data_IF_097761060843
#
_entry.id   IF_097761060843
#
_cell.length_a   1.000
_cell.length_b   1.000
_cell.length_c   1.000
_cell.angle_alpha   90.00
_cell.angle_beta   90.00
_cell.angle_gamma   90.00
#
_symmetry.space_group_name_H-M   'P 1'
#
loop_
_entity.id
_entity.type
_entity.pdbx_description
1 polymer ?
#
# COMPACT_ATOMS: atom_id res chain seq x y z
N UNK A 1 41.73 10.00 -30.59
CA UNK A 1 40.54 9.03 -30.71
C UNK A 1 40.48 7.76 -29.82
N UNK A 2 41.17 6.95 -30.13
CA UNK A 2 41.14 5.92 -29.59
C UNK A 2 41.33 5.63 -27.61
N UNK A 3 42.25 6.68 -27.97
CA UNK A 3 42.45 6.97 -26.14
C UNK A 3 41.83 7.86 -25.74
N UNK A 4 41.15 8.95 -26.30
CA UNK A 4 39.73 9.53 -25.15
C UNK A 4 38.85 8.67 -25.34
N UNK A 5 38.05 7.69 -26.16
CA UNK A 5 37.24 7.05 -26.21
C UNK A 5 37.59 5.58 -24.85
N UNK A 6 39.03 5.12 -24.90
CA UNK A 6 39.34 4.45 -23.91
C UNK A 6 38.96 4.57 -22.46
N UNK A 7 39.50 6.21 -21.87
CA UNK A 7 39.42 7.14 -21.10
C UNK A 7 37.73 7.60 -20.45
N UNK A 8 36.87 7.30 -21.63
CA UNK A 8 35.55 8.08 -21.89
C UNK A 8 34.88 6.62 -20.87
N UNK A 9 34.85 5.84 -21.61
CA UNK A 9 34.39 4.16 -21.32
C UNK A 9 34.66 3.93 -19.77
N UNK A 10 36.07 3.90 -19.24
CA UNK A 10 36.14 3.72 -18.26
C UNK A 10 35.59 5.10 -16.86
N UNK A 11 35.42 5.86 -17.31
CA UNK A 11 34.80 6.69 -16.39
C UNK A 11 33.11 6.61 -16.70
N UNK A 12 32.96 6.46 -17.46
CA UNK A 12 31.26 5.96 -17.72
C UNK A 12 30.80 5.17 -16.99
N UNK A 13 31.63 4.28 -16.83
CA UNK A 13 31.94 2.01 -16.42
C UNK A 13 31.62 2.51 -14.92
N UNK A 14 32.63 3.89 -14.50
CA UNK A 14 32.43 3.71 -13.33
C UNK A 14 31.42 4.42 -12.24
N UNK A 15 30.51 5.51 -13.22
CA UNK A 15 30.05 6.11 -12.56
C UNK A 15 28.39 5.22 -12.65
N UNK A 16 28.15 4.54 -13.63
CA UNK A 16 26.92 4.13 -14.15
C UNK A 16 26.74 2.47 -13.55
N UNK A 17 28.40 1.61 -13.20
CA UNK A 17 28.40 0.76 -12.10
C UNK A 17 28.04 1.38 -10.32
N UNK A 18 28.15 2.25 -10.35
CA UNK A 18 27.58 3.03 -8.97
C UNK A 18 26.51 3.54 -9.11
N UNK A 19 25.62 3.77 -9.62
CA UNK A 19 24.50 4.06 -9.72
C UNK A 19 23.52 2.71 -10.16
N UNK A 20 23.69 1.60 -10.47
CA UNK A 20 23.97 0.00 -10.58
C UNK A 20 23.17 -0.40 -9.25
N UNK A 21 25.05 -0.77 -8.67
CA UNK A 21 24.83 -1.31 -7.14
C UNK A 21 24.08 -0.43 -6.21
N UNK A 22 24.14 0.73 -6.03
CA UNK A 22 23.13 1.40 -5.11
C UNK A 22 21.44 1.33 -5.69
N UNK A 23 21.35 1.23 -6.81
CA UNK A 23 19.98 0.60 -6.84
C UNK A 23 19.52 -0.79 -7.14
N UNK A 24 20.60 -1.73 -7.06
CA UNK A 24 20.44 -2.92 -6.68
C UNK A 24 20.13 -3.58 -5.16
N UNK A 25 20.82 -2.63 -4.39
CA UNK A 25 20.71 -2.61 -3.08
C UNK A 25 19.22 -1.91 -2.54
N UNK A 26 18.44 -0.95 -3.02
CA UNK A 26 17.30 -0.17 -2.85
C UNK A 26 16.37 -1.17 -3.61
N UNK A 27 16.89 -1.84 -4.31
CA UNK A 27 15.49 -2.78 -5.10
C UNK A 27 15.17 -3.99 -4.06
N UNK A 28 16.72 -4.54 -3.19
CA UNK A 28 16.80 -5.49 -2.33
C UNK A 28 15.53 -5.45 -1.16
N UNK A 29 15.55 -3.96 -0.47
CA UNK A 29 15.28 -2.92 0.21
C UNK A 29 14.26 -3.01 0.22
N UNK A 30 13.54 -2.87 -1.01
CA UNK A 30 12.17 -2.35 -1.23
C UNK A 30 11.36 -4.05 -1.45
N UNK A 31 11.74 -4.79 -1.95
CA UNK A 31 11.09 -5.91 -1.98
C UNK A 31 10.76 -6.68 -0.48
N UNK A 32 11.76 -6.79 0.48
CA UNK A 32 11.83 -6.75 1.95
C UNK A 32 11.20 -6.10 2.65
N UNK A 33 11.03 -4.89 2.37
CA UNK A 33 9.79 -3.78 2.76
C UNK A 33 8.38 -4.34 2.56
N UNK A 34 8.45 -4.52 1.45
CA UNK A 34 6.90 -4.84 0.57
C UNK A 34 6.27 -5.98 1.53
N UNK A 35 7.48 -6.77 1.40
CA UNK A 35 7.04 -8.35 2.07
C UNK A 35 6.24 -7.99 3.53
N UNK A 36 7.29 -7.99 4.15
CA UNK A 36 6.82 -7.11 5.67
C UNK A 36 5.66 -6.65 5.67
N UNK A 37 5.70 -5.59 5.15
CA UNK A 37 4.38 -4.25 4.93
C UNK A 37 3.45 -5.42 4.54
N UNK A 38 3.45 -6.50 3.83
CA UNK A 38 2.15 -6.69 3.17
C UNK A 38 1.58 -7.82 4.21
N UNK A 39 2.45 -8.45 5.42
CA UNK A 39 2.04 -9.31 6.35
C UNK A 39 1.28 -7.98 7.48
N UNK A 40 1.71 -7.14 7.93
CA UNK A 40 1.03 -5.87 8.70
C UNK A 40 -0.28 -5.91 7.57
N UNK A 41 -0.68 -5.36 6.46
CA UNK A 41 -2.16 -5.34 5.80
C UNK A 41 -2.75 -5.91 5.74
N UNK A 42 -2.34 -7.42 5.73
CA UNK A 42 -3.22 -8.63 5.98
C UNK A 42 -4.09 -8.62 7.05
N UNK A 43 -2.98 -8.48 7.73
CA UNK A 43 -3.54 -8.27 9.55
C UNK A 43 -4.76 -6.95 10.01
N UNK A 44 -4.09 -6.18 9.21
CA UNK A 44 -5.21 -4.56 9.92
C UNK A 44 -6.08 -4.46 8.68
N UNK A 45 -5.84 -5.11 7.26
CA UNK A 45 -7.39 -5.30 6.61
C UNK A 45 -8.64 -5.84 7.38
N UNK A 46 -8.43 -6.67 8.12
CA UNK A 46 -9.42 -7.24 9.15
C UNK A 46 -9.89 -6.53 9.81
N UNK A 47 -9.35 -5.09 10.17
CA UNK A 47 -9.84 -4.35 10.97
C UNK A 47 -11.15 -3.17 9.66
N UNK A 48 -11.02 -3.60 9.16
CA UNK A 48 -12.27 -2.71 7.89
C UNK A 48 -13.09 -3.86 7.58
N UNK A 49 -13.50 -5.03 7.99
CA UNK A 49 -13.77 -5.97 8.26
C UNK A 49 -15.06 -6.34 9.61
N UNK A 50 -16.19 -6.56 9.59
CA UNK A 50 -17.32 -7.18 10.53
C UNK A 50 -16.62 -8.37 11.17
N UNK A 51 -16.43 -8.71 12.18
CA UNK A 51 -16.14 -9.52 12.93
C UNK A 51 -16.71 -11.03 12.93
N UNK A 52 -16.88 -11.83 12.60
CA UNK A 52 -17.25 -12.78 12.39
C UNK A 52 -18.40 -12.76 13.76
N UNK A 53 -17.14 -12.77 14.85
CA UNK A 53 -18.30 -12.55 16.57
C UNK A 53 -18.85 -11.82 16.68
N UNK A 54 -18.74 -10.34 16.25
CA UNK A 54 -19.87 -9.38 16.57
C UNK A 54 -20.65 -9.44 15.85
N UNK A 55 -21.13 -9.83 14.37
CA UNK A 55 -22.32 -10.21 14.09
C UNK A 55 -22.59 -11.37 14.51
N UNK A 56 -22.39 -12.46 15.41
CA UNK A 56 -23.05 -13.25 16.02
C UNK A 56 -24.02 -12.28 17.25
N UNK A 57 -22.63 -11.84 18.11
CA UNK A 57 -23.54 -11.22 19.30
C UNK A 57 -24.01 -9.92 18.66
N UNK A 58 -24.30 -9.22 17.50
CA UNK A 58 -25.79 -8.81 16.77
C UNK A 58 -27.03 -9.98 16.62
N UNK A 59 -26.40 -10.49 15.96
CA UNK A 59 -27.65 -11.24 15.47
C UNK A 59 -28.36 -12.12 16.48
N UNK A 60 -27.45 -12.70 18.04
CA UNK A 60 -27.61 -13.10 19.55
C UNK A 60 -28.84 -11.93 20.16
N UNK A 61 -28.28 -10.26 19.91
CA UNK A 61 -28.96 -9.35 20.55
C UNK A 61 -30.61 -9.25 20.20
N UNK A 62 -30.25 -9.60 18.72
CA UNK A 62 -31.71 -9.10 17.45
C UNK A 62 -32.27 -10.32 18.21
N UNK A 63 -32.04 -11.63 18.22
CA UNK A 63 -32.75 -12.87 19.12
C UNK A 63 -33.32 -12.52 20.06
N UNK A 64 -32.53 -12.05 21.33
CA UNK A 64 -33.04 -12.26 22.36
C UNK A 64 -34.24 -10.84 22.43
N UNK A 65 -34.11 -9.60 21.44
CA UNK A 65 -35.17 -8.13 21.59
C UNK A 65 -36.87 -9.04 20.50
N UNK A 66 -36.24 -9.73 19.75
CA UNK A 66 -37.62 -10.37 19.49
C UNK A 66 -38.01 -11.27 20.24
N UNK A 67 -37.54 -12.29 20.69
CA UNK A 67 -37.91 -13.04 21.84
C UNK A 67 -39.20 -12.53 23.12
N UNK A 68 -38.16 -11.13 23.64
CA UNK A 68 -38.88 -10.42 24.98
C UNK A 68 -40.05 -9.84 24.10
N UNK A 69 -40.11 -9.09 22.79
CA UNK A 69 -41.22 -8.47 22.06
C UNK A 69 -42.36 -9.45 22.37
N UNK A 70 -42.14 -10.66 21.74
CA UNK A 70 -43.01 -11.97 21.65
C UNK A 70 -43.65 -12.37 23.24
N UNK A 71 -43.04 -12.74 24.20
CA UNK A 71 -43.02 -12.94 25.65
C UNK A 71 -43.80 -11.33 25.94
N UNK A 72 -43.90 -10.12 25.51
CA UNK A 72 -44.63 -9.39 26.12
C UNK A 72 -46.20 -9.03 25.51
N UNK A 73 -45.69 -9.16 24.23
CA UNK A 73 -47.44 -9.58 23.28
C UNK A 73 -48.31 -10.72 24.03
N UNK A 74 -47.29 -12.03 24.04
CA UNK A 74 -48.07 -13.43 24.90
C UNK A 74 -48.72 -12.84 26.00
N UNK A 75 -48.03 -12.05 26.66
CA UNK A 75 -48.37 -11.69 28.32
C UNK A 75 -49.67 -10.74 28.35
N UNK A 76 -49.77 -9.75 27.35
CA UNK A 76 -50.64 -8.54 27.13
C UNK A 76 -51.84 -9.60 26.58
N UNK A 77 -51.84 -10.59 25.95
CA UNK A 77 -52.55 -11.10 25.07
C UNK A 77 -53.69 -11.61 26.40
N UNK A 78 -52.67 -12.68 27.22
CA UNK A 78 -53.24 -13.80 28.43
C UNK A 78 -54.26 -12.79 29.05
N UNK A 79 -53.31 -11.43 29.81
CA UNK A 79 -53.82 -10.69 30.44
C UNK A 79 -54.99 -9.90 30.21
N UNK A 80 -55.07 -9.55 28.55
CA UNK A 80 -56.55 -9.28 27.77
C UNK A 80 -57.75 -10.21 28.00
N UNK A 81 -57.84 -11.73 27.42
CA UNK A 81 -58.52 -12.69 27.99
C UNK A 81 -59.14 -13.15 29.54
N UNK A 82 -58.48 -12.45 30.58
CA UNK A 82 -58.43 -12.97 31.91
C UNK A 82 -59.27 -11.81 32.54
N UNK A 83 -59.56 -10.91 31.69
CA UNK A 83 -59.59 -9.47 31.89
C UNK A 83 -61.00 -9.18 31.58
N UNK A 84 -61.40 -9.78 30.25
CA UNK A 84 -62.54 -9.25 29.31
C UNK A 84 -62.03 -7.88 28.59
N UNK A 85 -60.72 -7.17 28.83
CA UNK A 85 -60.13 -6.14 28.49
C UNK A 85 -59.55 -5.96 26.88
N UNK A 86 -60.15 -4.87 26.24
CA UNK A 86 -60.22 -5.04 24.46
C UNK A 86 -58.44 -5.31 24.27
N UNK A 87 -58.24 -6.17 23.75
CA UNK A 87 -56.56 -6.17 23.54
C UNK A 87 -55.77 -5.34 22.29
N UNK A 88 -54.85 -4.28 23.08
CA UNK A 88 -54.33 -3.43 21.69
C UNK A 88 -53.26 -4.03 21.49
N UNK A 89 -53.24 -4.30 20.62
CA UNK A 89 -51.25 -5.16 20.23
C UNK A 89 -50.48 -4.16 20.26
N UNK A 90 -49.22 -4.07 21.22
CA UNK A 90 -48.12 -3.08 21.15
C UNK A 90 -47.47 -2.99 19.29
N UNK A 91 -47.48 -1.69 19.14
CA UNK A 91 -47.14 -1.43 17.78
C UNK A 91 -46.27 -2.28 17.02
N UNK A 92 -46.20 -2.96 15.67
CA UNK A 92 -45.17 -3.98 15.04
C UNK A 92 -44.19 -2.67 14.91
N UNK A 93 -42.95 -3.00 16.29
CA UNK A 93 -41.70 -2.17 15.68
C UNK A 93 -40.88 -3.34 15.30
N UNK A 94 -40.70 -3.11 13.60
CA UNK A 94 -39.57 -3.41 12.87
C UNK A 94 -38.41 -3.86 13.83
N UNK A 95 -37.93 -4.98 13.46
CA UNK A 95 -36.64 -5.07 14.18
C UNK A 95 -35.74 -4.36 13.97
N UNK A 96 -34.92 -3.51 14.57
CA UNK A 96 -34.25 -2.47 14.54
C UNK A 96 -32.99 -2.76 13.22
N UNK A 97 -32.86 -2.61 12.43
CA UNK A 97 -31.96 -3.66 11.82
C UNK A 97 -30.20 -3.01 11.99
N UNK A 98 -29.56 -3.58 11.85
CA UNK A 98 -28.44 -3.62 13.30
C UNK A 98 -27.79 -1.98 12.22
N UNK A 99 -26.80 -0.57 12.70
CA UNK A 99 -26.51 -0.02 11.90
C UNK A 99 -25.46 -0.90 11.19
N UNK A 100 -25.28 -0.49 9.78
CA UNK A 100 -24.13 -0.85 9.18
C UNK A 100 -23.09 -0.78 9.90
N UNK A 101 -22.15 -1.97 9.39
CA UNK A 101 -20.49 -1.85 9.88
C UNK A 101 -19.75 -0.94 9.33
N UNK A 102 -19.53 -0.50 10.44
CA UNK A 102 -18.72 1.06 10.16
C UNK A 102 -17.08 1.01 10.88
N UNK A 103 -15.99 0.73 10.20
CA UNK A 103 -14.75 0.69 10.49
C UNK A 103 -14.39 1.72 11.27
N UNK A 104 -13.71 1.41 12.10
CA UNK A 104 -13.54 2.65 13.49
C UNK A 104 -12.11 3.48 13.04
N UNK A 105 -12.00 4.85 13.18
CA UNK A 105 -11.45 5.88 12.62
C UNK A 105 -9.82 5.56 12.27
N UNK A 106 -9.47 5.10 13.59
CA UNK A 106 -8.16 4.72 13.56
C UNK A 106 -7.60 3.57 12.46
N UNK A 107 -9.05 2.71 12.41
CA UNK A 107 -8.58 1.29 11.29
C UNK A 107 -8.37 1.84 10.20
N UNK A 108 -9.35 2.57 9.59
CA UNK A 108 -8.98 3.55 8.26
C UNK A 108 -7.54 4.31 8.29
N UNK A 109 -7.40 5.24 9.13
CA UNK A 109 -6.16 5.37 9.02
C UNK A 109 -4.82 4.79 9.05
N UNK A 110 -4.56 3.79 9.53
CA UNK A 110 -3.81 2.56 9.76
C UNK A 110 -3.68 1.67 8.24
N UNK A 111 -4.58 1.56 8.20
CA UNK A 111 -4.83 0.83 6.84
C UNK A 111 -4.07 2.02 5.42
N UNK A 112 -4.88 3.53 5.71
CA UNK A 112 -4.61 4.35 4.37
C UNK A 112 -2.96 4.32 4.42
N UNK A 113 -2.41 4.34 5.45
CA UNK A 113 -0.99 4.67 6.11
C UNK A 113 -0.25 3.92 4.79
N UNK A 114 -0.39 1.94 5.68
CA UNK A 114 0.02 1.11 5.48
C UNK A 114 -0.09 0.48 3.62
N UNK A 115 -1.02 1.11 3.19
CA UNK A 115 -0.88 0.68 1.55
C UNK A 115 -0.71 2.46 1.38
N UNK A 116 -0.62 3.26 1.48
CA UNK A 116 0.44 4.06 0.76
C UNK A 116 1.85 4.24 0.84
N UNK A 117 2.01 3.55 2.14
CA UNK A 117 3.70 3.29 2.08
C UNK A 117 4.17 1.91 1.13
N UNK A 118 2.94 0.85 0.86
CA UNK A 118 3.12 -0.61 0.08
C UNK A 118 3.32 0.19 -1.13
N UNK A 119 2.26 1.02 -2.03
CA UNK A 119 2.80 2.14 -2.96
C UNK A 119 3.61 2.24 -3.35
N UNK A 120 4.34 3.52 -2.09
CA UNK A 120 5.31 4.76 -2.76
C UNK A 120 6.48 3.43 -2.89
N UNK A 121 6.99 2.47 -1.87
CA UNK A 121 7.85 1.28 -1.87
C UNK A 121 8.07 0.44 -3.22
N UNK A 122 6.46 -0.28 -3.75
CA UNK A 122 6.39 -0.92 -5.57
C UNK A 122 7.02 0.47 -6.28
N UNK A 123 6.66 1.63 -5.92
CA UNK A 123 6.68 2.57 -7.29
C UNK A 123 8.07 2.89 -6.88
N UNK A 124 8.79 2.85 -5.85
CA UNK A 124 10.63 3.06 -5.96
C UNK A 124 10.94 2.14 -6.24
N UNK A 125 11.05 0.83 -6.13
CA UNK A 125 11.22 -0.36 -7.28
C UNK A 125 11.02 -0.03 -8.52
N UNK A 126 9.84 -0.40 -9.26
CA UNK A 126 9.80 0.37 -10.85
C UNK A 126 10.40 1.37 -11.32
N UNK A 127 10.63 2.44 -10.67
CA UNK A 127 11.45 3.65 -10.77
C UNK A 127 13.08 2.76 -10.72
N UNK A 128 13.19 2.29 -9.78
CA UNK A 128 14.92 1.54 -9.98
C UNK A 128 15.22 0.74 -11.13
N UNK A 129 14.15 -0.23 -11.33
CA UNK A 129 14.42 -0.73 -12.74
C UNK A 129 14.22 -0.45 -13.77
N UNK A 130 13.34 1.31 -13.72
CA UNK A 130 13.57 1.92 -14.88
C UNK A 130 15.24 2.72 -14.88
N UNK A 131 15.85 3.13 -14.09
CA UNK A 131 16.82 3.60 -13.81
C UNK A 131 18.07 2.31 -14.50
N UNK A 132 17.83 0.95 -14.20
CA UNK A 132 18.91 0.12 -14.14
C UNK A 132 18.67 -0.17 -15.68
N UNK A 133 17.35 0.04 -16.83
CA UNK A 133 17.10 -0.05 -18.05
C UNK A 133 18.40 1.01 -18.61
N UNK A 134 17.90 2.27 -18.28
CA UNK A 134 18.49 3.24 -18.51
C UNK A 134 20.20 3.33 -18.69
N UNK A 135 20.77 3.08 -17.24
CA UNK A 135 22.15 2.55 -17.40
C UNK A 135 22.74 1.91 -17.89
N UNK A 136 21.93 0.92 -18.50
CA UNK A 136 22.71 -0.46 -19.70
C UNK A 136 22.18 0.10 -21.10
N UNK A 137 21.25 0.65 -21.36
CA UNK A 137 20.85 1.24 -22.74
C UNK A 137 22.22 2.53 -22.46
N UNK A 138 22.37 3.42 -22.13
CA UNK A 138 23.34 4.31 -22.04
C UNK A 138 24.68 3.76 -22.21
N UNK A 139 25.01 2.61 -21.39
CA UNK A 139 26.56 1.91 -21.79
C UNK A 139 26.82 1.08 -22.99
N UNK A 140 25.38 0.74 -23.97
CA UNK A 140 25.07 -0.09 -25.09
C UNK A 140 26.30 1.07 -26.44
N UNK A 141 27.00 2.14 -25.94
CA UNK A 141 27.53 3.10 -26.95
C UNK A 141 28.10 3.05 -27.81
N UNK A 142 29.26 1.41 -27.23
CA UNK A 142 30.59 2.05 -27.62
C UNK A 142 30.14 0.39 -28.69
N UNK A 143 30.46 0.66 -29.94
CA UNK A 143 30.16 -0.59 -30.81
C UNK A 143 31.90 -0.89 -31.51
N UNK A 144 32.39 -2.07 -31.62
CA UNK A 144 33.84 -2.68 -31.78
C UNK A 144 33.80 -2.45 -33.38
N UNK A 145 32.89 -2.63 -34.05
CA UNK A 145 32.89 -2.28 -35.88
C UNK A 145 32.94 -0.78 -35.76
N UNK A 146 32.47 -0.01 -35.38
CA UNK A 146 32.69 1.40 -35.75
C UNK A 146 33.72 2.20 -35.54
N UNK A 147 33.93 3.36 -36.25
CA UNK A 147 35.22 3.96 -35.91
C UNK A 147 35.22 4.37 -34.38
N UNK A 148 36.77 4.74 -34.08
CA UNK A 148 36.41 5.76 -32.39
C UNK A 148 35.82 6.59 -32.36
N UNK A 149 35.62 7.85 -33.66
CA UNK A 149 35.18 8.85 -33.83
C UNK A 149 33.58 8.65 -33.86
N UNK A 150 33.00 7.88 -33.98
CA UNK A 150 31.19 7.38 -34.28
C UNK A 150 30.96 7.08 -32.85
N UNK A 151 31.34 6.36 -32.13
CA UNK A 151 31.26 5.91 -30.85
C UNK A 151 31.46 6.76 -29.96
N UNK A 152 32.17 8.16 -29.82
CA UNK A 152 31.84 8.94 -28.96
C UNK A 152 30.92 10.44 -29.10
N UNK A 153 30.54 10.10 -30.54
CA UNK A 153 29.65 11.08 -31.10
C UNK A 153 27.84 10.45 -30.74
N UNK A 154 28.51 8.81 -29.98
CA UNK A 154 26.29 8.17 -29.87
C UNK A 154 26.71 8.57 -28.76
N UNK A 155 27.51 8.64 -28.03
CA UNK A 155 27.92 8.33 -26.86
C UNK A 155 27.43 10.19 -26.12
N UNK A 156 28.02 10.96 -26.79
CA UNK A 156 27.38 12.69 -26.71
C UNK A 156 26.12 12.61 -26.94
N UNK A 157 25.28 11.87 -27.76
CA UNK A 157 23.99 12.31 -27.78
C UNK A 157 23.36 11.54 -26.45
N UNK A 158 23.87 10.65 -26.28
CA UNK A 158 22.93 9.85 -25.22
C UNK A 158 23.38 10.43 -23.85
N UNK A 159 24.54 11.48 -23.87
CA UNK A 159 24.78 11.99 -22.44
C UNK A 159 24.11 13.03 -22.40
N UNK A 160 23.56 13.85 -23.68
CA UNK A 160 22.55 14.78 -23.55
C UNK A 160 21.00 14.88 -23.36
N UNK A 161 21.12 13.17 -24.44
CA UNK A 161 19.59 12.51 -23.57
C UNK A 161 19.46 12.07 -22.14
N UNK A 162 20.58 12.13 -21.35
CA UNK A 162 20.70 11.58 -20.39
C UNK A 162 20.20 12.83 -19.09
N UNK A 163 21.11 13.80 -19.33
CA UNK A 163 21.04 15.17 -19.37
C UNK A 163 19.46 15.81 -19.52
N UNK A 164 19.16 15.45 -20.40
CA UNK A 164 17.71 16.10 -20.95
C UNK A 164 16.68 15.66 -20.14
N UNK A 165 16.23 14.17 -19.82
CA UNK A 165 15.69 13.36 -19.22
C UNK A 165 15.83 13.51 -18.15
N UNK A 166 17.13 14.21 -17.17
CA UNK A 166 17.38 14.31 -15.69
C UNK A 166 16.85 13.37 -14.84
N UNK A 167 17.71 12.45 -15.77
CA UNK A 167 18.03 10.51 -15.32
C UNK A 167 18.62 11.17 -13.87
N UNK A 168 19.25 11.43 -13.61
CA UNK A 168 20.12 11.83 -12.21
C UNK A 168 19.10 12.16 -10.89
N UNK A 169 18.40 12.75 -11.77
CA UNK A 169 17.21 13.80 -10.56
C UNK A 169 16.50 12.50 -10.16
N UNK A 170 16.03 11.44 -11.27
CA UNK A 170 15.20 10.38 -11.39
C UNK A 170 15.70 9.16 -10.39
N UNK A 171 16.81 9.12 -10.24
CA UNK A 171 17.75 7.89 -9.51
C UNK A 171 17.84 8.77 -8.22
N UNK A 172 17.77 9.95 -7.77
CA UNK A 172 17.71 10.75 -6.38
C UNK A 172 16.11 10.42 -5.96
N UNK A 173 15.38 10.06 -6.74
CA UNK A 173 13.69 10.10 -6.28
C UNK A 173 13.94 8.59 -5.83
N UNK A 174 14.45 7.54 -5.78
CA UNK A 174 14.16 5.85 -5.29
C UNK A 174 14.58 6.36 -4.29
N UNK A 175 15.40 6.45 -3.13
CA UNK A 175 15.97 6.40 -2.14
C UNK A 175 14.91 7.13 -1.36
N UNK A 176 14.54 8.87 -2.07
CA UNK A 176 13.53 9.74 -1.09
C UNK A 176 12.36 9.13 -1.06
N UNK A 177 11.56 8.24 -2.29
CA UNK A 177 10.57 7.57 -2.06
C UNK A 177 10.09 6.17 -0.62
N UNK A 178 11.32 5.25 -0.66
CA UNK A 178 11.41 4.47 -0.02
C UNK A 178 11.50 5.11 1.67
N UNK A 179 12.43 6.12 2.11
CA UNK A 179 12.54 6.63 3.14
C UNK A 179 10.96 7.27 3.31
N UNK A 180 10.30 8.06 3.01
CA UNK A 180 8.73 8.42 2.73
C UNK A 180 8.09 7.15 2.96
N UNK A 181 8.27 6.14 2.53
CA UNK A 181 7.92 5.06 2.46
C UNK A 181 7.50 4.36 3.86
N UNK A 182 9.16 4.39 4.43
CA UNK A 182 9.47 3.66 5.64
C UNK A 182 8.51 4.66 6.94
N UNK A 183 8.87 6.25 6.77
CA UNK A 183 8.47 6.94 7.74
C UNK A 183 6.71 6.77 7.85
N UNK A 184 6.00 6.68 6.60
CA UNK A 184 4.62 6.22 6.92
C UNK A 184 4.25 5.13 7.62
N UNK A 185 5.15 4.05 7.54
CA UNK A 185 4.92 2.40 7.90
C UNK A 185 5.10 2.82 9.43
N UNK A 186 6.19 3.45 10.47
CA UNK A 186 6.43 3.89 11.39
C UNK A 186 5.31 4.29 12.07
N UNK A 187 4.66 5.52 11.37
CA UNK A 187 3.53 6.04 11.98
C UNK A 187 2.59 5.52 12.37
N UNK A 188 2.62 4.64 10.76
CA UNK A 188 1.19 3.78 10.93
C UNK A 188 1.58 2.69 11.91
N UNK A 189 2.02 2.41 12.29
CA UNK A 189 3.00 1.24 13.73
C UNK A 189 2.39 1.87 14.97
N UNK A 190 2.95 3.31 15.05
CA UNK A 190 2.64 4.06 16.33
C UNK A 190 1.28 3.83 16.95
N UNK A 191 0.78 4.39 15.48
CA UNK A 191 -1.04 4.43 16.19
C UNK A 191 -1.30 2.71 16.25
N UNK A 192 -0.95 1.81 15.70
CA UNK A 192 -1.96 0.40 16.09
C UNK A 192 -0.84 -0.09 17.08
N UNK A 193 0.31 0.34 17.71
CA UNK A 193 0.64 -0.20 19.24
C UNK A 193 -0.41 1.21 20.23
N UNK A 194 -0.99 2.15 19.60
CA UNK A 194 -1.73 3.18 20.89
C UNK A 194 -2.94 2.36 20.69
N UNK A 195 -3.33 1.84 19.93
CA UNK A 195 -4.96 1.58 19.44
C UNK A 195 -4.83 0.19 20.06
N UNK A 196 -3.81 -0.60 20.65
CA UNK A 196 -4.12 -2.11 21.13
C UNK A 196 -3.88 -2.02 22.87
#
# INVERSE_FOLDING_TARGET
WAGIEATVVKDDEGKMKGYSEDIDTLLVFAGLFSAVLTAFVIQTYQMLQPSSADLTNQLLTTNNQILAENNRILVQGLSAVLTGAPFSPPPLTSPVDPPPFEPSTPARWINTLFFISLVLSLAAALIGILVKQWVREYMQWNSTLAAPRENVMVRQFRFEAWEAWKVSAIVSTVPALLEVAMILFLIGMVILLWTL
#
